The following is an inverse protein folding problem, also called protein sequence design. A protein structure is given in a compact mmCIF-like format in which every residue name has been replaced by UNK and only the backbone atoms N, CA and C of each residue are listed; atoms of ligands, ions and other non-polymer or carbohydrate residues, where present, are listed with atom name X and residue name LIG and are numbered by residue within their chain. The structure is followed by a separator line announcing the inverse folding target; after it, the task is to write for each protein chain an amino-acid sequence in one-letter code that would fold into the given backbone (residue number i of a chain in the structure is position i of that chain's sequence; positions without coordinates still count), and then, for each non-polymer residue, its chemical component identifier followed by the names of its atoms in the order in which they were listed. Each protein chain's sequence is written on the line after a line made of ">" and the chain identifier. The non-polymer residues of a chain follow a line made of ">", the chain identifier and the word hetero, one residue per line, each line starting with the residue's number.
data_IF_318000595661
#
_entry.id   IF_318000595661
#
_cell.length_a   1.000
_cell.length_b   1.000
_cell.length_c   1.000
_cell.angle_alpha   90.00
_cell.angle_beta   90.00
_cell.angle_gamma   90.00
#
_symmetry.space_group_name_H-M   'P 1'
#
loop_
_entity.id
_entity.type
_entity.pdbx_description
1 polymer ?
#
# COMPACT_ATOMS: atom_id res chain seq x y z
N UNK A 1 -8.62 -5.72 -6.84
CA UNK A 1 -8.31 -5.63 -8.22
C UNK A 1 -7.19 -4.47 -8.23
N UNK A 2 -6.35 -4.51 -7.16
CA UNK A 2 -4.91 -3.80 -7.04
C UNK A 2 -3.61 -4.37 -7.46
N UNK A 3 -3.52 -5.74 -7.66
CA UNK A 3 -2.37 -6.87 -7.56
C UNK A 3 -2.26 -6.22 -9.08
N UNK A 4 -3.60 -6.50 -9.82
CA UNK A 4 -3.54 -6.38 -11.08
C UNK A 4 -2.48 -4.71 -11.98
N UNK A 5 -3.56 -3.70 -11.14
CA UNK A 5 -2.98 -2.68 -11.62
C UNK A 5 -1.51 -2.01 -11.19
N UNK A 6 -1.25 -2.66 -10.32
CA UNK A 6 0.84 -2.71 -9.97
C UNK A 6 1.45 -3.75 -10.36
N UNK A 7 0.31 -4.38 -11.79
CA UNK A 7 1.42 -5.25 -12.55
C UNK A 7 1.94 -6.86 -11.31
N UNK A 8 1.45 -6.78 -10.55
CA UNK A 8 2.12 -8.13 -9.18
C UNK A 8 1.44 -9.70 -10.61
N UNK A 9 0.43 -9.65 -11.53
CA UNK A 9 0.12 -10.45 -11.86
C UNK A 9 0.08 -10.81 -13.37
N UNK A 10 0.97 -11.91 -13.77
CA UNK A 10 1.70 -11.42 -14.92
C UNK A 10 0.11 -12.08 -15.89
N UNK A 11 0.54 -11.86 -17.30
CA UNK A 11 -0.74 -11.75 -17.94
C UNK A 11 -0.45 -12.77 -19.36
N UNK A 12 -1.00 -13.88 -18.85
CA UNK A 12 -0.27 -15.06 -20.07
C UNK A 12 -1.78 -15.39 -21.00
N UNK A 13 -1.36 -15.83 -22.34
CA UNK A 13 -2.03 -15.27 -23.07
C UNK A 13 -3.10 -16.43 -23.59
N UNK A 14 -4.32 -16.07 -22.96
CA UNK A 14 -5.51 -16.98 -22.97
C UNK A 14 -6.06 -17.16 -21.54
N UNK A 15 -5.79 -16.63 -20.58
CA UNK A 15 -5.78 -16.81 -19.36
C UNK A 15 -6.06 -15.68 -18.40
N UNK A 16 -7.07 -14.95 -18.42
CA UNK A 16 -7.87 -14.05 -17.97
C UNK A 16 -7.08 -13.97 -16.41
N UNK A 17 -6.75 -12.75 -16.36
CA UNK A 17 -6.03 -12.03 -15.34
C UNK A 17 -6.36 -12.05 -13.70
N UNK A 18 -7.88 -11.99 -13.68
CA UNK A 18 -8.57 -12.08 -12.46
C UNK A 18 -8.59 -13.54 -11.77
N UNK A 19 -8.92 -14.86 -12.85
CA UNK A 19 -8.58 -16.13 -12.72
C UNK A 19 -7.38 -16.38 -12.20
N UNK A 20 -6.15 -16.13 -12.39
CA UNK A 20 -4.80 -15.71 -12.56
C UNK A 20 -4.60 -15.23 -10.62
N UNK A 21 -5.38 -14.38 -10.53
CA UNK A 21 -5.13 -13.29 -9.16
C UNK A 21 -5.70 -14.35 -8.09
N UNK A 22 -7.38 -14.78 -8.59
CA UNK A 22 -7.51 -15.77 -7.48
C UNK A 22 -6.95 -16.96 -7.52
N UNK A 23 -6.23 -17.66 -8.26
CA UNK A 23 -5.26 -18.74 -7.96
C UNK A 23 -4.42 -18.43 -6.88
N UNK A 24 -3.48 -17.37 -7.02
CA UNK A 24 -2.45 -17.05 -5.96
C UNK A 24 -3.02 -16.46 -4.31
N UNK A 25 -4.20 -15.94 -4.31
CA UNK A 25 -5.13 -15.91 -3.55
C UNK A 25 -4.53 -17.56 -2.72
N UNK A 26 -5.59 -17.74 -3.48
CA UNK A 26 -6.25 -19.43 -2.62
C UNK A 26 -4.46 -20.20 -2.36
N UNK A 27 -3.20 -20.04 -3.04
CA UNK A 27 -2.09 -20.81 -2.78
C UNK A 27 -1.73 -19.84 -1.16
N UNK A 28 -1.82 -18.47 -1.49
CA UNK A 28 -1.69 -17.84 0.00
C UNK A 28 -2.54 -18.26 1.38
N UNK A 29 -3.19 -18.27 0.98
CA UNK A 29 -4.22 -19.29 2.05
C UNK A 29 -3.91 -20.58 2.35
N UNK A 30 -3.45 -21.54 1.41
CA UNK A 30 -2.96 -23.37 1.26
C UNK A 30 -1.92 -22.90 2.03
N UNK A 31 -0.97 -21.89 1.93
CA UNK A 31 0.01 -21.81 2.51
C UNK A 31 0.33 -21.35 4.29
N UNK A 32 -1.10 -20.74 4.60
CA UNK A 32 -1.41 -20.19 5.84
C UNK A 32 -0.53 -19.03 5.90
N UNK A 33 -0.61 -18.41 4.80
CA UNK A 33 -0.06 -17.15 5.20
C UNK A 33 -1.29 -15.68 5.07
N UNK A 34 -2.15 -16.13 4.91
CA UNK A 34 -3.51 -15.42 4.84
C UNK A 34 -4.78 -16.53 4.85
N UNK A 35 -6.07 -15.47 6.12
CA UNK A 35 -7.16 -16.54 6.63
C UNK A 35 -8.37 -15.69 5.60
N UNK A 36 -8.94 -16.73 4.92
CA UNK A 36 -10.78 -16.84 4.43
C UNK A 36 -11.34 -16.67 6.00
N UNK A 37 -11.92 -15.75 6.18
CA UNK A 37 -12.91 -15.23 7.29
C UNK A 37 -14.18 -15.93 6.32
N UNK A 38 -15.19 -16.39 7.31
CA UNK A 38 -16.46 -17.05 7.24
C UNK A 38 -17.85 -15.98 6.58
N UNK A 39 -16.78 -14.74 6.47
CA UNK A 39 -17.75 -14.01 5.43
C UNK A 39 -16.89 -13.46 3.80
N UNK A 40 -15.71 -14.30 3.52
CA UNK A 40 -15.23 -13.82 2.14
C UNK A 40 -14.18 -13.03 2.74
N UNK A 41 -14.07 -12.03 3.49
CA UNK A 41 -13.01 -11.62 3.64
C UNK A 41 -11.66 -11.83 3.74
N UNK A 42 -10.64 -11.59 3.43
CA UNK A 42 -9.29 -11.64 3.93
C UNK A 42 -8.89 -11.06 4.89
N UNK A 43 -8.01 -12.02 5.85
CA UNK A 43 -7.39 -10.96 6.85
C UNK A 43 -5.92 -11.57 6.93
N UNK A 44 -5.22 -11.04 7.53
CA UNK A 44 -3.19 -11.02 7.65
C UNK A 44 -3.37 -11.34 9.20
N UNK A 45 -2.50 -13.06 9.58
CA UNK A 45 -2.67 -12.40 11.13
C UNK A 45 -1.93 -11.90 11.62
N UNK A 46 -1.78 -11.55 12.85
CA UNK A 46 -0.79 -10.46 13.08
C UNK A 46 0.66 -10.41 13.51
N UNK A 47 0.80 -11.31 13.28
CA UNK A 47 2.90 -11.71 13.10
C UNK A 47 3.28 -11.41 11.87
N UNK A 48 2.46 -11.87 10.76
CA UNK A 48 2.83 -11.95 9.76
C UNK A 48 2.90 -10.71 9.34
N UNK A 49 1.50 -10.17 9.62
CA UNK A 49 1.48 -8.22 9.61
C UNK A 49 2.62 -7.99 9.79
N UNK A 50 3.39 -7.60 11.46
CA UNK A 50 4.29 -7.24 11.61
C UNK A 50 5.52 -7.92 11.07
N UNK A 51 5.57 -8.86 10.30
CA UNK A 51 6.91 -9.39 9.44
C UNK A 51 7.09 -8.53 8.51
N UNK A 52 5.54 -8.60 7.78
CA UNK A 52 5.48 -8.28 6.23
C UNK A 52 5.53 -5.88 6.50
N UNK A 53 5.60 -5.32 7.52
CA UNK A 53 5.73 -4.20 7.60
C UNK A 53 7.13 -4.43 7.96
N UNK A 54 8.15 -5.34 8.55
CA UNK A 54 9.68 -5.12 8.87
C UNK A 54 10.16 -5.26 7.65
N UNK A 55 9.35 -5.80 6.71
CA UNK A 55 10.42 -6.44 5.03
C UNK A 55 9.90 -5.05 4.44
N UNK A 56 9.27 -4.57 4.68
CA UNK A 56 8.37 -3.80 3.99
C UNK A 56 8.93 -1.93 3.90
N UNK A 57 9.47 -1.66 5.05
CA UNK A 57 9.58 -0.75 5.83
C UNK A 57 10.28 0.18 5.29
N UNK A 58 11.07 -0.15 4.51
CA UNK A 58 11.69 0.73 3.75
C UNK A 58 10.76 1.97 2.83
N UNK A 59 10.29 0.65 2.00
CA UNK A 59 9.65 1.05 0.83
C UNK A 59 7.92 1.59 0.89
N UNK A 60 7.18 1.29 2.26
CA UNK A 60 6.24 1.28 2.67
C UNK A 60 5.89 2.39 3.66
N UNK A 61 5.05 3.16 3.63
CA UNK A 61 4.37 3.94 5.15
C UNK A 61 3.22 4.15 5.23
N UNK A 62 3.34 4.62 6.32
CA UNK A 62 1.35 4.86 6.94
C UNK A 62 1.20 6.30 7.12
N UNK A 63 2.49 7.30 6.90
CA UNK A 63 2.03 8.57 7.36
C UNK A 63 2.68 9.18 6.31
N UNK A 64 3.50 9.34 5.98
CA UNK A 64 4.09 10.78 5.03
C UNK A 64 5.23 9.71 4.24
N UNK A 65 5.04 10.35 2.72
CA UNK A 65 5.71 9.87 2.04
C UNK A 65 7.62 10.38 1.82
N UNK A 66 8.45 9.24 1.97
CA UNK A 66 9.83 9.71 2.02
C UNK A 66 10.44 9.66 0.50
N UNK A 67 11.61 10.04 0.15
CA UNK A 67 12.53 9.80 -1.01
C UNK A 67 12.37 7.67 -1.57
N UNK A 68 12.25 7.04 -0.63
CA UNK A 68 12.66 5.86 -0.49
C UNK A 68 10.99 5.28 -0.59
N UNK A 69 10.24 5.79 0.32
CA UNK A 69 8.48 5.42 0.16
C UNK A 69 7.88 4.95 -1.32
N UNK A 70 8.04 3.78 -1.97
CA UNK A 70 7.12 3.53 -3.00
C UNK A 70 5.74 3.37 -2.76
N UNK A 71 5.31 2.82 -1.54
CA UNK A 71 3.74 3.03 -1.55
C UNK A 71 3.55 3.87 -0.14
N UNK A 72 2.38 4.16 -0.33
CA UNK A 72 2.30 5.21 0.86
C UNK A 72 0.62 4.28 1.37
N UNK A 73 0.40 4.30 2.40
CA UNK A 73 -0.93 4.18 3.23
C UNK A 73 -1.39 5.23 3.76
N UNK A 74 -2.44 5.98 3.79
CA UNK A 74 -3.05 6.95 4.47
C UNK A 74 -4.39 6.74 5.30
N UNK A 75 -3.87 6.38 6.70
CA UNK A 75 -5.16 6.10 7.71
C UNK A 75 -5.76 7.55 7.51
N UNK A 76 -7.53 7.42 7.89
CA UNK A 76 -8.32 8.49 7.71
C UNK A 76 -7.76 9.42 9.03
N UNK A 77 -7.07 9.22 9.76
CA UNK A 77 -6.70 10.52 10.70
C UNK A 77 -5.33 11.21 10.53
N UNK A 78 -4.64 10.47 9.98
CA UNK A 78 -3.25 11.01 9.29
C UNK A 78 -3.67 11.73 7.95
N UNK A 79 -4.37 11.67 7.19
CA UNK A 79 -5.18 12.40 6.41
C UNK A 79 -4.81 13.92 6.73
N UNK A 80 -5.75 13.65 7.58
CA UNK A 80 -5.99 14.96 7.67
C UNK A 80 -4.49 16.32 8.59
N UNK A 81 -3.96 15.36 9.13
CA UNK A 81 -2.44 15.44 9.33
C UNK A 81 -1.19 16.05 8.16
N UNK A 82 -1.60 14.67 7.41
CA UNK A 82 -0.66 15.05 5.86
C UNK A 82 -1.47 16.40 5.27
N UNK A 83 -2.58 16.83 5.14
CA UNK A 83 -3.35 17.71 4.58
C UNK A 83 -2.41 19.37 5.13
N UNK A 84 -2.06 19.29 7.10
CA UNK A 84 -1.36 20.34 7.16
C UNK A 84 0.00 20.74 7.03
N UNK A 85 0.45 19.16 6.86
CA UNK A 85 1.66 19.05 6.86
C UNK A 85 2.30 19.62 4.69
N UNK A 86 0.91 19.20 4.10
CA UNK A 86 1.23 19.85 3.22
C UNK A 86 0.97 21.57 2.45
N UNK A 87 -0.05 21.92 3.89
CA UNK A 87 -0.47 22.81 3.49
C UNK A 87 1.16 24.10 4.23
N UNK A 88 1.74 23.41 5.19
CA UNK A 88 2.97 24.17 6.12
C UNK A 88 3.71 24.58 4.89
N UNK A 89 4.44 23.61 3.98
CA UNK A 89 4.90 23.00 3.35
C UNK A 89 4.78 24.23 2.01
N UNK A 90 3.56 24.34 1.48
CA UNK A 90 3.23 25.05 0.38
C UNK A 90 3.44 26.65 0.83
N UNK A 91 2.99 27.24 2.42
CA UNK A 91 3.17 28.39 3.19
C UNK A 91 4.56 28.53 2.93
N UNK A 92 5.27 28.00 3.39
CA UNK A 92 7.01 28.06 3.45
C UNK A 92 7.24 28.33 1.85
N UNK A 93 6.44 27.74 0.93
CA UNK A 93 6.83 28.24 -0.43
C UNK A 93 6.63 29.60 -1.09
N UNK A 94 5.83 29.66 -0.18
CA UNK A 94 5.85 31.20 -0.17
C UNK A 94 6.00 32.58 0.03
N UNK A 95 7.19 32.41 -0.13
CA UNK A 95 7.60 33.35 1.42
C UNK A 95 8.73 33.69 0.35
N UNK A 96 9.50 33.37 -0.64
CA UNK A 96 10.84 33.46 -1.44
C UNK A 96 10.56 34.04 -2.98
N UNK A 97 9.97 35.17 -3.28
CA UNK A 97 9.80 35.79 -4.02
C UNK A 97 9.85 37.96 -3.77
N UNK A 98 10.99 38.07 -3.27
CA UNK A 98 11.47 39.96 -3.43
C UNK A 98 12.79 39.48 -3.42
N UNK A 99 13.94 39.28 -4.59
CA UNK A 99 14.73 39.84 -4.95
C UNK A 99 15.24 40.56 -6.26
N UNK A 100 15.71 41.69 -6.28
CA UNK A 100 16.29 42.90 -5.72
C UNK A 100 15.35 44.38 -6.29
#
# INVERSE_FOLDING_TARGET
>A
MQWIAHGLINQDKGIDVEVTANQWIKELINQFLIEETEHKNLKLHDILHDLALYIGEKEFSHAYATDHTRHLSLLGVHVAEARKHNASRAKSKLRTLLVP
#
